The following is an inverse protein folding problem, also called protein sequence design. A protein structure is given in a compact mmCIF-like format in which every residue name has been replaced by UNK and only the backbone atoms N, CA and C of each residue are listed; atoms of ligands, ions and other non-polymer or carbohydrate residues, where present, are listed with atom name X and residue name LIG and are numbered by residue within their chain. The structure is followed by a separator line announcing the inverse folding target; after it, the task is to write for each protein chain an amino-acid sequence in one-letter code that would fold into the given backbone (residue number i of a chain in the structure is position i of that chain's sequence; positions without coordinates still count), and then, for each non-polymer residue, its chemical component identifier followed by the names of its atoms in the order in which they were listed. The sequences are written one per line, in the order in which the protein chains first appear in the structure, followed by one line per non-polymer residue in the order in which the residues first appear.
data_IF_600571023617
#
_entry.id   IF_600571023617
#
_cell.length_a   1.000
_cell.length_b   1.000
_cell.length_c   1.000
_cell.angle_alpha   90.00
_cell.angle_beta   90.00
_cell.angle_gamma   90.00
#
_symmetry.space_group_name_H-M   'P 1'
#
loop_
_entity.id
_entity.type
_entity.pdbx_description
1 polymer ?
#
# COMPACT_ATOMS: atom_id res chain seq x y z
N UNK A 1 -21.48 -2.86 -11.73
CA UNK A 1 -22.12 -2.30 -12.45
C UNK A 1 -20.91 -1.92 -13.75
N UNK A 2 -19.72 -2.31 -13.65
CA UNK A 2 -18.88 -2.05 -14.77
C UNK A 2 -18.82 -2.77 -16.01
N UNK A 3 -20.35 -3.01 -16.23
CA UNK A 3 -20.81 -4.07 -17.55
C UNK A 3 -20.72 -2.85 -18.35
N UNK A 4 -19.43 -2.76 -19.76
CA UNK A 4 -19.55 -2.48 -20.97
C UNK A 4 -18.00 -1.25 -20.69
N UNK A 5 -17.27 -1.23 -19.35
CA UNK A 5 -15.88 -1.06 -18.96
C UNK A 5 -14.92 -1.55 -19.99
N UNK A 6 -13.78 -1.43 -20.66
CA UNK A 6 -12.83 -1.86 -20.54
C UNK A 6 -11.28 -1.46 -19.96
N UNK A 7 -11.71 -0.33 -19.06
CA UNK A 7 -10.48 0.64 -18.39
C UNK A 7 -10.77 0.78 -16.80
N UNK A 8 -10.17 0.61 -15.90
CA UNK A 8 -10.36 0.45 -14.43
C UNK A 8 -8.78 1.12 -14.22
N UNK A 9 -9.31 2.10 -13.33
CA UNK A 9 -8.47 2.73 -12.25
C UNK A 9 -9.00 2.55 -11.06
N UNK A 10 -8.54 1.84 -9.87
CA UNK A 10 -9.13 1.21 -9.09
C UNK A 10 -8.20 1.30 -7.81
N UNK A 11 -8.13 2.15 -6.92
CA UNK A 11 -7.92 2.24 -5.66
C UNK A 11 -7.76 1.22 -4.73
N UNK A 12 -6.83 0.68 -4.32
CA UNK A 12 -7.28 -0.52 -3.25
C UNK A 12 -7.52 0.18 -1.81
N UNK A 13 -6.73 1.00 -1.68
CA UNK A 13 -6.81 1.82 -0.10
C UNK A 13 -8.19 2.36 -0.09
N UNK A 14 -8.97 2.33 -1.12
CA UNK A 14 -10.29 3.07 -1.20
C UNK A 14 -11.31 1.69 -1.06
N UNK A 15 -10.94 0.77 -1.51
CA UNK A 15 -11.38 -0.49 -1.78
C UNK A 15 -11.70 -1.30 -0.61
N UNK A 16 -10.05 -1.56 0.27
CA UNK A 16 -10.19 -2.96 0.96
C UNK A 16 -10.37 -2.00 2.41
N UNK A 17 -9.85 -0.36 2.42
CA UNK A 17 -9.62 0.12 3.68
C UNK A 17 -10.60 1.28 4.25
N UNK A 18 -11.27 1.97 2.60
CA UNK A 18 -12.71 2.96 2.76
C UNK A 18 -11.65 4.37 2.51
N UNK A 19 -10.59 4.16 2.29
CA UNK A 19 -9.62 5.29 2.09
C UNK A 19 -8.21 5.42 2.54
N UNK A 20 -7.68 6.21 1.97
CA UNK A 20 -6.19 6.20 2.11
C UNK A 20 -5.47 6.76 3.91
N UNK A 21 -6.53 7.57 4.50
CA UNK A 21 -6.45 7.73 6.17
C UNK A 21 -6.83 6.36 6.81
N UNK A 22 -7.90 5.94 6.06
CA UNK A 22 -8.00 4.32 6.89
C UNK A 22 -7.18 3.40 6.99
N UNK A 23 -6.67 3.08 5.65
CA UNK A 23 -5.48 2.25 5.24
C UNK A 23 -4.10 2.49 5.74
N UNK A 24 -3.95 3.27 6.87
CA UNK A 24 -2.78 3.81 7.57
C UNK A 24 -3.21 3.69 9.30
N UNK A 25 -4.62 2.95 9.64
CA UNK A 25 -4.91 3.28 11.07
C UNK A 25 -4.61 2.27 11.72
N UNK A 26 -3.80 2.50 12.82
CA UNK A 26 -3.43 1.93 13.95
C UNK A 26 -3.96 1.15 14.59
N UNK A 27 -5.24 0.29 14.10
CA UNK A 27 -5.91 -0.76 14.75
C UNK A 27 -6.44 -1.56 13.74
N UNK A 28 -7.44 -2.75 14.56
CA UNK A 28 -7.91 -3.86 13.61
C UNK A 28 -8.94 -3.59 12.65
N UNK A 29 -8.72 -3.38 10.94
CA UNK A 29 -9.57 -3.91 10.26
C UNK A 29 -10.40 -4.86 10.02
N UNK A 30 -12.05 -4.53 10.37
CA UNK A 30 -13.24 -5.65 10.45
C UNK A 30 -13.25 -5.88 9.03
N UNK A 31 -13.74 -7.09 8.71
CA UNK A 31 -14.22 -7.75 7.64
C UNK A 31 -15.12 -6.82 6.59
N UNK A 32 -14.78 -6.92 5.31
CA UNK A 32 -15.75 -5.76 4.37
C UNK A 32 -17.27 -6.67 4.07
N UNK A 33 -17.86 -6.18 4.61
CA UNK A 33 -19.08 -6.44 3.91
C UNK A 33 -19.88 -6.05 2.85
N UNK A 34 -20.35 -6.72 1.39
CA UNK A 34 -20.51 -6.26 0.60
C UNK A 34 -22.56 -6.39 0.56
N UNK A 35 -23.07 -5.52 -0.11
CA UNK A 35 -24.78 -5.91 0.15
C UNK A 35 -24.61 -6.99 -1.09
N UNK A 36 -25.54 -8.19 -1.03
CA UNK A 36 -26.03 -8.93 -1.48
C UNK A 36 -26.40 -8.26 -3.21
N UNK A 37 -26.40 -8.93 -4.16
CA UNK A 37 -26.47 -8.55 -5.40
C UNK A 37 -28.27 -8.34 -6.23
N UNK A 38 -28.85 -9.27 -5.29
CA UNK A 38 -30.92 -8.71 -5.06
C UNK A 38 -31.18 -8.51 -3.89
N UNK A 39 -31.48 -7.04 -3.62
CA UNK A 39 -31.73 -6.77 -2.40
C UNK A 39 -33.04 -7.67 -1.58
N UNK A 40 -32.31 -7.92 -0.35
CA UNK A 40 -32.69 -9.03 0.37
C UNK A 40 -32.07 -9.74 1.00
N UNK A 41 -30.64 -10.33 0.08
CA UNK A 41 -30.52 -11.36 0.67
C UNK A 41 -29.10 -10.69 1.54
N UNK A 42 -28.52 -11.64 2.90
CA UNK A 42 -27.22 -10.92 3.54
C UNK A 42 -26.60 -11.05 2.71
N UNK A 43 -25.93 -9.54 3.46
CA UNK A 43 -24.31 -9.24 3.25
C UNK A 43 -23.20 -10.09 2.81
N UNK A 44 -22.46 -10.42 1.68
CA UNK A 44 -21.50 -11.30 2.08
C UNK A 44 -20.04 -10.34 2.44
N UNK A 45 -19.23 -11.29 3.66
CA UNK A 45 -18.53 -11.05 4.37
C UNK A 45 -17.17 -11.56 3.65
N UNK A 46 -16.59 -10.75 3.69
CA UNK A 46 -14.68 -10.77 2.82
C UNK A 46 -14.14 -10.24 3.81
N UNK A 47 -12.41 -10.96 4.09
CA UNK A 47 -11.64 -10.39 4.28
C UNK A 47 -11.18 -9.45 3.35
N UNK A 48 -10.13 -8.65 3.61
CA UNK A 48 -9.59 -7.81 2.60
C UNK A 48 -8.72 -8.63 1.34
N UNK A 49 -8.05 -10.01 1.91
CA UNK A 49 -7.52 -10.73 1.08
C UNK A 49 -8.52 -11.52 0.34
N UNK A 50 -9.60 -12.33 0.65
CA UNK A 50 -10.53 -12.57 -0.09
C UNK A 50 -10.97 -11.71 -1.32
N UNK A 51 -11.72 -10.53 -0.91
CA UNK A 51 -11.80 -8.90 -1.38
C UNK A 51 -10.87 -8.87 -3.21
N UNK A 52 -9.85 -8.73 -2.50
CA UNK A 52 -8.52 -8.64 -3.49
C UNK A 52 -8.38 -9.99 -4.33
N UNK A 53 -8.53 -10.90 -4.22
CA UNK A 53 -8.52 -12.53 -4.39
C UNK A 53 -9.92 -12.11 -5.74
N UNK A 54 -10.70 -12.24 -5.46
CA UNK A 54 -12.35 -11.93 -6.10
C UNK A 54 -12.16 -10.80 -7.04
N UNK A 55 -11.98 -9.53 -6.69
CA UNK A 55 -11.60 -8.77 -7.36
C UNK A 55 -10.48 -8.87 -9.13
N UNK A 56 -9.23 -9.28 -8.73
CA UNK A 56 -8.06 -9.39 -9.11
C UNK A 56 -8.50 -11.05 -10.39
N UNK A 57 -9.20 -11.59 -9.68
CA UNK A 57 -9.35 -12.70 -10.63
C UNK A 57 -10.94 -12.57 -11.86
N UNK A 58 -11.18 -11.87 -11.20
CA UNK A 58 -12.60 -11.06 -12.06
C UNK A 58 -12.41 -9.98 -13.26
N UNK A 59 -11.47 -9.19 -12.80
CA UNK A 59 -10.87 -8.70 -13.83
C UNK A 59 -9.60 -8.91 -14.94
N UNK A 60 -9.00 -10.10 -14.21
CA UNK A 60 -7.80 -10.82 -15.34
C UNK A 60 -8.61 -11.89 -15.98
N UNK A 61 -10.19 -12.42 -15.88
CA UNK A 61 -10.83 -13.32 -16.82
C UNK A 61 -10.88 -12.70 -18.00
N UNK A 62 -10.90 -11.25 -18.26
CA UNK A 62 -11.00 -10.81 -19.66
C UNK A 62 -9.34 -9.59 -19.98
N UNK A 63 -8.74 -10.54 -21.02
CA UNK A 63 -7.63 -9.70 -21.23
C UNK A 63 -7.86 -8.65 -21.95
N UNK A 64 -9.07 -8.01 -22.64
CA UNK A 64 -9.22 -6.64 -23.16
C UNK A 64 -8.93 -5.87 -22.12
N UNK A 65 -9.52 -5.88 -20.81
CA UNK A 65 -9.04 -4.62 -19.80
C UNK A 65 -8.04 -4.48 -19.65
N UNK A 66 -8.24 -3.18 -18.94
CA UNK A 66 -6.82 -2.30 -19.00
C UNK A 66 -7.11 -1.97 -17.34
N UNK A 67 -5.97 -2.73 -15.98
CA UNK A 67 -6.76 -2.05 -15.04
C UNK A 67 -5.32 -1.33 -14.51
N UNK A 68 -5.24 -0.67 -14.23
CA UNK A 68 -4.52 0.30 -13.31
C UNK A 68 -5.06 -0.21 -11.53
N UNK A 69 -4.17 -0.29 -10.70
CA UNK A 69 -4.08 -0.93 -9.20
C UNK A 69 -3.33 -0.01 -8.90
N UNK A 70 -3.97 1.15 -7.63
CA UNK A 70 -3.75 2.25 -7.38
C UNK A 70 -3.24 1.74 -5.52
N UNK A 71 -2.10 1.57 -5.26
CA UNK A 71 -1.40 0.92 -4.04
C UNK A 71 -0.67 2.28 -3.65
N UNK A 72 -0.16 2.28 -2.07
CA UNK A 72 0.29 3.08 -1.41
C UNK A 72 1.22 2.89 -0.29
N UNK A 73 2.63 3.22 0.05
CA UNK A 73 3.22 3.30 1.00
C UNK A 73 2.99 4.16 1.82
N UNK A 74 3.03 3.88 3.14
CA UNK A 74 2.53 4.71 4.23
C UNK A 74 3.85 5.73 4.76
N UNK A 75 3.47 6.72 5.10
CA UNK A 75 4.27 7.81 5.08
C UNK A 75 4.52 7.63 6.91
N UNK A 76 5.69 8.00 7.50
CA UNK A 76 6.48 7.75 8.83
C UNK A 76 5.37 7.92 9.80
N UNK A 77 4.65 8.92 9.74
CA UNK A 77 3.52 8.72 11.20
C UNK A 77 2.06 8.66 10.46
N UNK A 78 1.23 8.65 11.76
CA UNK A 78 -0.42 8.95 11.43
C UNK A 78 -0.17 10.19 11.21
N UNK A 79 -1.91 10.42 10.80
CA UNK A 79 -2.44 11.43 10.57
C UNK A 79 -2.85 12.23 11.77
N UNK A 80 -2.47 13.52 12.20
CA UNK A 80 -3.08 14.08 13.45
C UNK A 80 -4.31 14.81 13.46
N UNK A 81 -5.17 14.17 14.65
CA UNK A 81 -6.50 14.29 14.86
C UNK A 81 -7.13 13.25 14.11
N UNK A 82 -6.91 12.41 13.69
CA UNK A 82 -7.82 10.96 12.68
C UNK A 82 -7.30 10.28 14.14
N UNK A 83 -8.81 10.02 14.80
CA UNK A 83 -8.97 8.94 15.55
C UNK A 83 -8.01 9.25 17.43
N UNK A 84 -8.42 10.55 17.61
CA UNK A 84 -7.72 10.81 18.94
C UNK A 84 -6.11 10.85 18.53
N UNK A 85 -5.73 10.89 17.47
CA UNK A 85 -3.99 10.95 17.56
C UNK A 85 -3.79 12.82 17.92
N UNK A 86 -2.69 12.73 18.20
CA UNK A 86 -2.37 14.48 18.19
C UNK A 86 -0.99 14.83 18.32
N UNK A 87 -0.57 15.78 18.11
CA UNK A 87 0.88 16.06 17.57
C UNK A 87 2.13 15.84 18.26
N UNK A 88 1.94 15.57 19.49
CA UNK A 88 3.16 14.69 20.19
C UNK A 88 2.95 13.04 19.89
N UNK A 89 1.71 12.32 19.51
CA UNK A 89 1.89 11.20 18.88
C UNK A 89 2.83 10.97 17.39
N UNK A 90 2.31 11.87 16.83
CA UNK A 90 2.66 12.38 15.34
C UNK A 90 4.11 12.23 15.58
N UNK A 91 5.11 13.28 16.21
CA UNK A 91 6.36 13.59 16.29
C UNK A 91 7.39 12.61 17.10
N UNK A 92 6.50 11.34 18.16
CA UNK A 92 7.43 10.57 18.82
C UNK A 92 6.91 9.37 17.34
N UNK A 93 5.83 9.02 16.91
CA UNK A 93 6.15 7.75 15.92
C UNK A 93 7.23 8.29 14.84
N UNK A 94 6.91 9.72 14.38
CA UNK A 94 7.58 10.02 13.05
C UNK A 94 9.66 9.92 13.30
N UNK A 95 9.53 10.23 14.96
CA UNK A 95 10.96 10.30 15.13
C UNK A 95 11.46 8.78 14.94
N UNK A 96 10.66 8.00 15.80
CA UNK A 96 10.67 6.51 16.12
C UNK A 96 11.21 6.02 14.51
N UNK A 97 10.42 5.84 13.39
CA UNK A 97 10.31 5.49 12.16
C UNK A 97 11.20 6.17 10.80
N UNK A 98 11.75 7.47 11.23
CA UNK A 98 13.15 7.80 10.85
C UNK A 98 13.83 7.17 11.40
N UNK A 99 14.45 6.57 12.15
CA UNK A 99 15.33 5.79 12.74
C UNK A 99 15.91 4.86 11.79
N UNK A 100 17.50 4.56 11.33
CA UNK A 100 17.65 3.80 10.85
C UNK A 100 17.03 2.37 10.76
N UNK A 101 17.20 1.24 10.09
CA UNK A 101 16.62 0.20 10.31
C UNK A 101 17.26 -1.15 9.78
N UNK A 102 17.72 -2.40 10.30
CA UNK A 102 17.71 -3.39 8.97
C UNK A 102 17.10 -3.53 7.92
N UNK A 103 18.30 -3.81 6.78
CA UNK A 103 17.28 -3.93 5.35
C UNK A 103 16.24 -4.85 5.23
N UNK A 104 15.34 -4.56 4.64
CA UNK A 104 14.30 -5.82 4.66
C UNK A 104 14.95 -6.71 3.57
N UNK A 105 15.68 -8.06 3.74
CA UNK A 105 16.12 -9.14 2.66
C UNK A 105 15.16 -9.81 2.07
N UNK A 106 15.17 -9.56 1.16
CA UNK A 106 14.47 -10.00 -0.27
C UNK A 106 14.05 -11.51 -0.12
N UNK A 107 13.84 -12.61 -0.41
CA UNK A 107 13.47 -13.72 -0.35
C UNK A 107 12.88 -14.52 0.81
N UNK A 108 13.98 -13.76 1.95
CA UNK A 108 13.68 -14.55 3.22
C UNK A 108 13.12 -13.31 4.36
N UNK A 109 12.33 -12.29 3.80
CA UNK A 109 11.53 -11.34 4.48
C UNK A 109 9.83 -12.53 5.11
N UNK A 110 10.04 -12.74 6.23
CA UNK A 110 8.54 -13.63 6.04
C UNK A 110 8.06 -12.16 6.80
N UNK A 111 6.82 -11.70 6.23
CA UNK A 111 6.11 -10.35 6.48
C UNK A 111 5.31 -10.36 7.64
N UNK A 112 4.91 -11.83 8.38
CA UNK A 112 4.95 -11.60 9.83
C UNK A 112 5.73 -11.40 10.71
N UNK A 113 7.27 -11.12 10.52
CA UNK A 113 8.01 -10.91 11.55
C UNK A 113 8.40 -9.42 11.24
N UNK A 114 7.87 -8.84 10.19
CA UNK A 114 8.12 -7.38 9.98
C UNK A 114 8.03 -6.80 11.30
N UNK A 115 7.19 -6.61 11.81
CA UNK A 115 7.11 -5.80 13.09
C UNK A 115 8.08 -6.10 14.15
N UNK A 116 8.70 -7.73 14.40
CA UNK A 116 10.57 -7.64 15.11
C UNK A 116 10.89 -7.02 14.88
N UNK A 117 11.25 -6.78 13.07
CA UNK A 117 12.77 -6.54 12.52
C UNK A 117 12.58 -4.70 12.68
N UNK A 118 11.34 -3.99 12.67
CA UNK A 118 11.23 -2.78 12.77
C UNK A 118 11.49 -2.47 14.07
N UNK A 119 11.62 -3.47 15.39
CA UNK A 119 12.07 -3.33 16.84
C UNK A 119 13.28 -2.67 16.66
N UNK A 120 14.31 -3.06 15.64
CA UNK A 120 15.39 -2.91 16.04
C UNK A 120 16.18 -2.12 14.99
N UNK A 121 17.65 -1.20 15.49
CA UNK A 121 18.33 -0.23 14.92
C UNK A 121 18.76 -1.04 14.17
N UNK A 122 19.48 -0.20 13.21
CA UNK A 122 20.50 -0.97 11.98
C UNK A 122 21.68 -1.46 12.84
N UNK A 123 21.97 -1.84 13.63
CA UNK A 123 23.11 -2.09 14.53
C UNK A 123 22.90 -3.52 15.13
N UNK A 124 21.23 -3.62 14.95
CA UNK A 124 20.51 -4.91 15.11
C UNK A 124 20.26 -5.20 16.82
N UNK A 125 20.51 -3.62 17.53
CA UNK A 125 19.88 -3.82 18.77
C UNK A 125 18.48 -3.36 19.08
N UNK A 126 17.65 -3.42 20.43
CA UNK A 126 16.26 -3.07 20.35
C UNK A 126 16.59 -1.38 20.40
N UNK A 127 15.39 -0.42 19.39
CA UNK A 127 15.40 0.59 20.25
C UNK A 127 14.82 1.00 21.46
N UNK A 128 15.35 1.68 22.41
CA UNK A 128 14.30 1.91 23.36
C UNK A 128 13.62 3.12 22.99
N UNK A 129 11.81 2.81 23.13
CA UNK A 129 11.25 3.54 22.96
C UNK A 129 10.60 4.84 24.30
N UNK A 130 11.55 4.54 25.04
CA UNK A 130 11.27 5.60 26.41
C UNK A 130 12.23 7.07 25.57
N UNK A 131 12.81 6.73 24.66
CA UNK A 131 14.31 7.93 24.10
C UNK A 131 13.21 8.72 23.22
N UNK A 132 11.62 7.92 22.53
CA UNK A 132 10.90 8.41 21.78
C UNK A 132 9.62 9.31 22.17
N UNK A 133 9.35 8.44 23.86
CA UNK A 133 8.06 8.89 24.62
C UNK A 133 7.01 7.50 24.26
N UNK A 134 7.58 6.76 23.80
CA UNK A 134 6.88 5.74 23.50
C UNK A 134 6.18 4.69 24.43
N UNK A 135 5.06 4.02 24.24
CA UNK A 135 4.66 2.99 24.99
C UNK A 135 4.70 1.55 23.74
N UNK A 136 4.91 0.68 24.39
CA UNK A 136 4.92 -0.61 23.86
C UNK A 136 4.03 -0.41 22.80
N UNK A 137 2.63 -0.51 23.59
CA UNK A 137 1.52 -0.27 22.79
C UNK A 137 1.54 0.52 21.86
N UNK A 138 1.48 1.51 21.74
CA UNK A 138 1.90 2.67 20.47
C UNK A 138 2.68 2.25 19.49
N UNK A 139 3.77 1.70 19.70
CA UNK A 139 4.96 1.40 19.08
C UNK A 139 4.41 -0.35 18.13
N UNK A 140 3.69 -0.83 19.35
CA UNK A 140 3.06 -2.17 18.87
C UNK A 140 1.74 -1.85 17.77
N UNK A 141 1.58 -1.15 18.37
CA UNK A 141 -0.12 -0.99 16.90
C UNK A 141 0.21 -0.25 15.60
N UNK A 142 1.45 0.92 15.84
CA UNK A 142 2.19 1.40 14.61
C UNK A 142 2.91 0.57 13.81
N UNK A 143 3.57 -0.46 14.44
CA UNK A 143 4.51 -1.43 13.36
C UNK A 143 3.39 -2.49 12.99
N UNK A 144 2.31 -2.84 13.46
CA UNK A 144 1.24 -3.79 13.06
C UNK A 144 0.44 -3.22 11.81
N UNK A 145 -0.03 -1.70 12.04
CA UNK A 145 -0.61 -0.69 11.38
C UNK A 145 0.33 -1.19 9.65
N UNK A 146 2.10 -0.74 9.72
CA UNK A 146 2.76 -0.67 8.56
C UNK A 146 3.02 -1.96 8.34
N UNK A 147 3.35 -3.74 8.98
CA UNK A 147 3.32 -4.61 8.51
C UNK A 147 1.82 -5.24 7.19
N UNK A 148 0.79 -4.52 8.13
CA UNK A 148 -0.07 -5.18 7.33
C UNK A 148 -0.63 -4.31 6.19
N UNK A 149 -0.18 -3.30 6.47
CA UNK A 149 0.33 -2.47 4.89
C UNK A 149 0.98 -2.91 3.86
N UNK A 150 1.97 -4.09 4.42
CA UNK A 150 3.13 -4.01 3.36
C UNK A 150 2.86 -5.24 3.34
N UNK A 151 1.75 -6.13 3.52
CA UNK A 151 1.51 -7.80 3.35
C UNK A 151 0.68 -7.60 2.37
N UNK A 152 -0.13 -6.63 2.65
CA UNK A 152 -1.60 -6.62 1.46
C UNK A 152 -1.03 -6.25 0.27
N UNK A 153 -0.27 -5.19 0.17
CA UNK A 153 0.60 -4.40 -1.06
C UNK A 153 1.46 -6.16 -1.83
N UNK A 154 1.87 -6.54 -0.87
CA UNK A 154 2.93 -7.61 -1.58
C UNK A 154 1.91 -8.74 -1.99
N UNK A 155 1.08 -9.11 -0.96
CA UNK A 155 0.13 -10.18 -1.30
C UNK A 155 0.15 -9.49 -2.90
N UNK A 156 -1.21 -8.57 -3.23
CA UNK A 156 -1.87 -8.23 -4.03
C UNK A 156 -0.75 -8.35 -5.64
N UNK A 157 0.74 -7.93 -5.07
CA UNK A 157 1.98 -8.23 -6.41
C UNK A 157 1.82 -9.73 -6.79
N UNK A 158 1.95 -10.41 -5.42
CA UNK A 158 2.00 -12.15 -5.89
C UNK A 158 0.45 -12.42 -6.54
N UNK A 159 -0.09 -12.20 -6.33
CA UNK A 159 -1.84 -12.66 -6.81
C UNK A 159 -1.57 -12.10 -8.10
N UNK A 160 -1.33 -10.98 -8.73
CA UNK A 160 -1.10 -10.06 -10.09
C UNK A 160 -0.12 -10.95 -10.88
N UNK A 161 0.92 -11.45 -10.14
CA UNK A 161 1.97 -12.07 -10.72
C UNK A 161 1.01 -13.48 -10.94
N UNK A 162 0.65 -14.15 -9.92
CA UNK A 162 0.12 -15.61 -10.40
C UNK A 162 -0.68 -15.87 -11.05
N UNK A 163 -1.29 -14.97 -11.36
CA UNK A 163 -2.46 -14.88 -12.73
C UNK A 163 -1.82 -14.77 -13.68
N UNK A 164 -1.17 -14.43 -13.92
CA UNK A 164 0.06 -13.87 -15.70
C UNK A 164 -0.91 -12.77 -16.37
N UNK A 165 -1.61 -11.68 -15.37
CA UNK A 165 -2.39 -10.69 -15.40
C UNK A 165 -1.66 -9.46 -16.25
N UNK A 166 -1.07 -9.66 -17.83
CA UNK A 166 -0.03 -8.92 -18.27
C UNK A 166 -1.31 -7.57 -18.43
N UNK A 167 -2.49 -7.38 -18.38
CA UNK A 167 -3.60 -6.44 -18.59
C UNK A 167 -3.30 -5.72 -17.14
N UNK A 168 -3.09 -6.08 -15.81
CA UNK A 168 -3.52 -5.84 -14.57
C UNK A 168 -1.94 -5.01 -14.32
N UNK A 169 -1.87 -3.42 -14.03
CA UNK A 169 -0.81 -3.11 -13.80
C UNK A 169 -0.62 -2.29 -12.59
N UNK A 170 0.43 -2.13 -11.47
CA UNK A 170 0.44 -1.68 -10.27
C UNK A 170 1.13 -0.51 -10.43
N UNK A 171 0.29 0.50 -9.53
CA UNK A 171 1.36 1.74 -9.21
C UNK A 171 1.22 2.25 -8.05
N UNK A 172 2.21 1.90 -7.36
CA UNK A 172 2.75 2.75 -6.00
C UNK A 172 2.83 3.67 -5.86
N UNK A 173 1.54 4.59 -5.15
CA UNK A 173 2.48 5.99 -4.06
C UNK A 173 3.08 5.98 -3.21
N UNK A 174 4.35 6.53 -3.02
CA UNK A 174 5.10 6.79 -1.84
C UNK A 174 4.36 8.07 -1.37
N UNK A 175 3.55 7.91 -0.13
CA UNK A 175 3.50 9.19 0.48
C UNK A 175 4.44 9.78 1.61
N UNK A 176 5.00 10.87 1.55
CA UNK A 176 5.56 12.22 2.56
C UNK A 176 6.97 11.19 2.83
N UNK A 177 7.36 11.20 1.28
CA UNK A 177 9.07 10.48 1.35
C UNK A 177 10.11 11.40 2.32
N UNK A 178 10.81 10.53 3.02
CA UNK A 178 11.75 11.08 3.52
C UNK A 178 12.97 10.19 3.08
N UNK A 179 13.88 10.81 2.82
CA UNK A 179 15.60 10.68 1.98
C UNK A 179 16.68 9.63 3.16
N UNK A 180 16.07 9.57 4.58
CA UNK A 180 16.49 8.95 5.09
C UNK A 180 16.59 7.84 5.23
N UNK A 181 17.14 6.75 5.93
CA UNK A 181 17.10 5.32 6.27
C UNK A 181 15.97 5.69 7.33
N UNK A 182 14.55 5.17 6.85
CA UNK A 182 13.46 4.59 7.49
C UNK A 182 13.23 3.49 7.34
N UNK A 183 11.92 3.35 8.20
CA UNK A 183 11.45 2.39 8.28
C UNK A 183 10.26 2.31 6.61
N UNK A 184 10.33 3.44 6.58
CA UNK A 184 9.34 4.12 5.06
C UNK A 184 10.26 3.53 3.71
N UNK A 185 11.45 4.05 4.08
CA UNK A 185 12.73 3.43 2.51
C UNK A 185 12.75 2.30 2.43
N UNK A 186 12.98 0.91 3.38
CA UNK A 186 12.84 -0.38 3.54
C UNK A 186 12.13 -0.44 3.28
N UNK A 187 10.75 -0.17 3.39
CA UNK A 187 9.29 -0.89 2.45
C UNK A 187 9.35 -0.16 0.94
N UNK A 188 9.86 1.02 0.63
CA UNK A 188 9.91 1.41 -0.39
C UNK A 188 10.90 0.57 -1.19
N UNK A 189 12.22 0.00 -0.76
CA UNK A 189 12.84 -0.89 -1.49
C UNK A 189 12.32 -1.85 -1.81
N UNK A 190 11.79 -2.63 -0.40
CA UNK A 190 11.30 -4.28 -0.99
C UNK A 190 10.51 -4.23 -1.95
N UNK A 191 8.88 -3.33 -2.14
CA UNK A 191 7.85 -2.95 -2.70
C UNK A 191 8.89 -2.65 -4.00
N UNK A 192 9.68 -1.98 -4.71
CA UNK A 192 10.42 -1.42 -5.39
C UNK A 192 11.00 -2.41 -6.35
N UNK A 193 12.08 -3.83 -5.53
CA UNK A 193 12.41 -5.11 -5.49
C UNK A 193 11.34 -5.84 -6.37
N UNK A 194 9.90 -5.86 -6.53
CA UNK A 194 9.07 -6.99 -6.96
C UNK A 194 8.10 -6.42 -8.16
N UNK A 195 8.38 -5.23 -8.63
CA UNK A 195 7.82 -4.57 -9.40
C UNK A 195 7.93 -5.02 -10.72
N UNK A 196 6.70 -5.52 -11.71
CA UNK A 196 6.87 -6.27 -12.80
C UNK A 196 6.92 -4.96 -14.14
N UNK A 197 7.22 -5.53 -15.04
CA UNK A 197 7.67 -4.84 -16.52
C UNK A 197 6.06 -3.79 -16.52
N UNK A 198 5.92 -2.90 -16.32
CA UNK A 198 4.89 -1.69 -16.57
C UNK A 198 4.13 -1.37 -15.16
N UNK A 199 4.36 -2.37 -13.86
CA UNK A 199 4.29 -1.22 -12.58
C UNK A 199 5.12 -0.78 -12.73
N UNK A 200 4.56 0.70 -11.79
CA UNK A 200 5.99 1.80 -10.92
C UNK A 200 5.70 1.69 -9.73
N UNK A 201 6.59 2.57 -8.99
CA UNK A 201 6.90 3.48 -8.29
C UNK A 201 7.04 4.85 -7.94
N UNK A 202 6.00 5.51 -7.69
CA UNK A 202 5.98 7.34 -7.90
C UNK A 202 6.02 8.07 -6.91
N UNK A 203 6.54 9.11 -6.76
CA UNK A 203 6.45 10.14 -5.57
C UNK A 203 4.96 10.55 -5.73
N UNK A 204 4.51 10.81 -4.41
CA UNK A 204 2.89 11.39 -3.74
C UNK A 204 1.97 10.09 -4.47
N UNK A 205 1.03 10.33 -3.66
CA UNK A 205 -0.23 10.15 -3.60
C UNK A 205 -1.73 10.58 -4.08
N UNK A 206 -1.44 11.32 -3.80
CA UNK A 206 -2.40 12.09 -3.85
C UNK A 206 -2.90 12.67 -5.34
N UNK A 207 -1.92 12.69 -6.35
CA UNK A 207 -2.06 12.82 -7.87
C UNK A 207 -2.19 11.19 -8.60
N UNK A 208 -2.14 10.22 -7.72
CA UNK A 208 -1.79 8.69 -8.38
C UNK A 208 -2.75 8.61 -9.24
N UNK A 209 -4.05 8.88 -9.08
CA UNK A 209 -5.42 8.03 -9.84
C UNK A 209 -4.96 9.43 -11.31
N UNK A 210 -4.83 10.43 -10.96
CA UNK A 210 -4.80 11.31 -11.94
C UNK A 210 -3.69 10.82 -12.99
N UNK A 211 -2.66 10.10 -12.63
CA UNK A 211 -1.36 9.64 -13.01
C UNK A 211 -1.86 9.04 -14.05
N UNK A 212 -2.83 7.79 -13.57
CA UNK A 212 -3.53 6.46 -14.36
C UNK A 212 -4.13 7.27 -15.49
N UNK A 213 -5.10 7.57 -15.20
CA UNK A 213 -6.19 8.31 -15.83
C UNK A 213 -5.36 9.05 -17.45
N UNK A 214 -4.71 9.92 -17.15
CA UNK A 214 -3.70 10.55 -18.06
C UNK A 214 -3.07 9.79 -19.00
N UNK A 215 -2.37 8.25 -18.84
CA UNK A 215 -2.19 7.72 -19.24
C UNK A 215 -2.62 7.07 -19.86
N UNK A 216 -3.94 6.59 -19.87
CA UNK A 216 -4.75 5.60 -20.66
C UNK A 216 -5.44 6.54 -21.36
N UNK A 217 -5.70 7.53 -21.03
CA UNK A 217 -6.55 8.88 -22.10
C UNK A 217 -5.36 9.50 -23.01
N UNK A 218 -3.70 9.31 -23.20
CA UNK A 218 -2.96 9.61 -24.29
C UNK A 218 -2.21 8.39 -25.25
N UNK A 219 -2.77 6.79 -24.25
CA UNK A 219 -2.46 5.69 -25.00
C UNK A 219 -3.54 5.75 -26.16
N UNK A 220 -5.44 6.20 -25.56
CA UNK A 220 -6.26 6.06 -26.53
C UNK A 220 -5.76 7.03 -27.66
N UNK A 221 -5.34 8.12 -27.37
CA UNK A 221 -5.42 9.01 -28.63
C UNK A 221 -3.40 9.04 -29.19
N UNK A 222 -3.41 7.22 -28.69
CA UNK A 222 -1.89 7.24 -29.75
C UNK A 222 -0.69 7.69 -29.35
N UNK A 223 -0.53 8.45 -28.38
CA UNK A 223 0.44 9.17 -28.13
C UNK A 223 1.83 8.14 -27.50
N UNK A 224 2.72 7.91 -28.10
CA UNK A 224 3.34 7.57 -27.99
C UNK A 224 4.97 8.69 -27.40
N UNK A 225 4.85 9.02 -26.11
CA UNK A 225 5.11 10.13 -25.29
C UNK A 225 6.51 9.73 -25.33
N UNK A 226 7.36 10.76 -25.48
CA UNK A 226 9.39 10.66 -25.17
C UNK A 226 8.87 10.05 -23.54
N UNK A 227 9.50 9.58 -22.82
CA UNK A 227 10.16 8.78 -21.40
C UNK A 227 11.02 10.38 -21.22
N UNK A 228 10.32 11.05 -20.46
CA UNK A 228 10.98 11.91 -19.80
C UNK A 228 11.84 11.31 -18.33
N UNK A 229 12.90 11.11 -17.96
CA UNK A 229 13.53 10.88 -16.93
C UNK A 229 13.87 12.22 -16.34
N UNK A 230 13.37 12.36 -14.91
CA UNK A 230 13.76 13.38 -14.16
C UNK A 230 15.01 12.82 -13.29
N UNK A 231 15.92 13.19 -13.05
CA UNK A 231 17.10 12.49 -11.80
C UNK A 231 17.01 13.85 -11.23
N UNK A 232 16.91 13.57 -9.82
CA UNK A 232 17.05 14.58 -8.73
C UNK A 232 18.79 14.40 -8.32
#
# INVERSE_FOLDING_TARGET
EAAGCDRYVLSMDQLLSGGLVNSRAMYNHEDISLPGAEGGEMAETYSEYELMGLLLSTLAEDADNQVWLLESVMRLAPTVGYQGGTLEDYNALRSYGAQPRPELAGEALVLGTVEESYRLGADGETLDLAVYGLTEAEAGEYLAARGRKLELSHTMMEMVTGLKAENIHVLIGIDDSSEENSIQKNEIAYLRAQLRQGDALLSGVDDLAFKAVTKLCLEEYGWEGAAVSVQY
#
